data_IF_826928431762
#
_entry.id   IF_826928431762
#
_cell.length_a   1.000
_cell.length_b   1.000
_cell.length_c   1.000
_cell.angle_alpha   90.00
_cell.angle_beta   90.00
_cell.angle_gamma   90.00
#
_symmetry.space_group_name_H-M   'P 1'
#
loop_
_entity.id
_entity.type
_entity.pdbx_description
1 polymer ?
#
# COMPACT_ATOMS: atom_id res chain seq x y z
N UNK A 1 68.16 10.01 125.77
CA UNK A 1 68.90 8.73 126.53
C UNK A 1 69.56 7.88 125.67
N UNK A 2 70.96 7.70 125.69
CA UNK A 2 71.76 6.90 124.91
C UNK A 2 71.98 5.91 125.59
N UNK A 3 71.65 4.93 124.83
CA UNK A 3 71.17 3.54 125.37
C UNK A 3 71.99 2.70 124.95
N UNK A 4 73.05 2.20 124.96
CA UNK A 4 74.10 1.15 124.26
C UNK A 4 75.62 1.88 123.26
N UNK A 5 76.57 1.61 123.16
CA UNK A 5 77.39 2.25 122.41
C UNK A 5 77.23 1.96 120.85
N UNK A 6 76.82 3.09 120.34
CA UNK A 6 77.13 3.10 118.76
C UNK A 6 76.74 5.06 117.92
N UNK A 7 76.91 5.70 119.00
CA UNK A 7 76.72 7.10 118.63
C UNK A 7 77.34 7.86 118.73
N UNK A 8 78.26 8.38 117.77
CA UNK A 8 79.20 8.77 117.85
C UNK A 8 78.54 10.43 116.87
N UNK A 9 78.89 11.36 117.99
CA UNK A 9 78.49 12.56 117.55
C UNK A 9 79.38 13.50 117.37
N UNK A 10 79.88 13.35 116.04
CA UNK A 10 81.69 14.39 115.49
C UNK A 10 81.69 15.40 115.10
N UNK A 11 82.48 16.77 115.13
CA UNK A 11 81.95 17.94 114.86
C UNK A 11 81.24 17.99 113.66
N UNK A 12 81.70 17.08 112.66
CA UNK A 12 80.99 17.05 111.00
C UNK A 12 79.61 16.43 110.89
N UNK A 13 79.19 16.10 112.06
CA UNK A 13 77.44 14.98 112.17
C UNK A 13 78.01 14.26 113.00
N UNK A 14 76.45 13.42 112.86
CA UNK A 14 76.21 11.88 113.84
C UNK A 14 75.79 11.25 112.84
N UNK A 15 76.74 9.85 113.45
CA UNK A 15 76.67 8.68 112.19
C UNK A 15 76.13 7.93 113.05
N UNK A 16 75.35 6.82 112.73
CA UNK A 16 74.97 5.79 113.47
C UNK A 16 74.71 4.45 113.08
N UNK A 17 75.79 3.69 113.61
CA UNK A 17 76.76 2.25 112.41
C UNK A 17 75.49 1.12 112.88
N UNK A 18 74.46 1.05 114.06
CA UNK A 18 73.35 0.15 113.52
C UNK A 18 72.33 0.80 114.59
N UNK A 19 71.44 0.75 114.08
CA UNK A 19 70.11 0.99 115.01
C UNK A 19 68.84 1.68 114.30
N UNK A 20 69.41 2.51 113.36
CA UNK A 20 69.10 3.85 112.70
C UNK A 20 68.25 5.09 113.43
N UNK A 21 67.75 6.13 113.08
CA UNK A 21 67.66 7.18 113.65
C UNK A 21 65.76 7.41 113.42
N UNK A 22 65.33 7.02 114.49
CA UNK A 22 63.92 7.36 114.90
C UNK A 22 63.89 9.19 115.26
N UNK A 23 63.37 10.38 114.19
CA UNK A 23 62.84 11.55 114.27
C UNK A 23 61.10 11.13 114.58
N UNK A 24 60.84 11.42 115.93
CA UNK A 24 59.01 11.63 115.92
C UNK A 24 58.47 13.40 115.67
N UNK A 25 59.51 14.33 114.98
CA UNK A 25 59.40 15.51 115.22
C UNK A 25 59.72 15.79 113.29
N UNK A 26 59.65 16.79 112.82
CA UNK A 26 60.54 17.23 111.68
C UNK A 26 62.10 17.22 111.49
N UNK A 27 62.72 16.53 110.27
CA UNK A 27 64.14 16.60 109.77
C UNK A 27 64.37 17.80 108.73
N UNK A 28 65.39 18.69 108.94
CA UNK A 28 65.92 19.38 108.07
C UNK A 28 67.08 19.24 107.70
N UNK A 29 67.84 18.93 106.29
CA UNK A 29 68.37 18.03 105.93
C UNK A 29 69.10 19.83 105.38
N UNK A 30 69.57 21.02 105.85
CA UNK A 30 70.49 21.85 104.86
C UNK A 30 71.06 21.79 104.01
N UNK A 31 71.67 21.08 103.63
CA UNK A 31 73.14 20.73 102.58
C UNK A 31 73.41 19.33 102.51
N UNK A 32 73.68 18.82 100.91
CA UNK A 32 74.26 17.51 100.51
C UNK A 32 73.05 16.88 100.14
N UNK A 33 72.02 16.85 100.78
CA UNK A 33 70.56 15.99 100.73
C UNK A 33 70.58 14.80 101.59
N UNK A 34 69.44 13.86 101.18
CA UNK A 34 69.40 12.55 102.21
C UNK A 34 69.58 11.92 101.11
N UNK A 35 70.76 10.94 101.33
CA UNK A 35 70.64 9.82 100.43
C UNK A 35 70.51 8.27 101.32
N UNK A 36 69.25 7.98 100.12
CA UNK A 36 68.55 6.69 101.42
C UNK A 36 69.34 5.15 99.95
N UNK A 37 69.94 4.19 100.56
CA UNK A 37 70.63 3.48 99.61
C UNK A 37 69.32 2.20 99.19
N UNK A 38 68.47 1.83 100.65
CA UNK A 38 67.14 0.53 100.29
C UNK A 38 66.20 1.25 100.56
N UNK A 39 65.49 2.46 99.82
CA UNK A 39 64.70 2.75 99.17
C UNK A 39 64.06 3.61 100.71
N UNK A 40 62.96 4.62 100.51
CA UNK A 40 62.33 5.55 101.47
C UNK A 40 60.52 5.26 101.04
N UNK A 41 59.76 5.15 102.04
CA UNK A 41 58.70 4.90 102.40
C UNK A 41 57.88 6.13 103.06
N UNK A 42 57.09 7.39 102.25
CA UNK A 42 56.56 8.65 102.43
C UNK A 42 55.35 7.94 102.93
N UNK A 43 54.37 7.59 104.27
CA UNK A 43 53.51 7.09 104.46
C UNK A 43 52.46 8.33 104.61
N UNK A 44 52.78 9.60 104.61
CA UNK A 44 51.83 10.45 105.01
C UNK A 44 52.77 11.99 104.56
N UNK A 45 51.38 12.78 103.69
CA UNK A 45 51.47 14.12 102.86
C UNK A 45 52.54 14.58 101.76
N UNK A 46 52.75 13.18 100.64
CA UNK A 46 53.13 13.01 99.74
C UNK A 46 54.76 13.40 99.42
N UNK A 47 55.44 13.35 98.28
CA UNK A 47 56.81 14.56 97.91
C UNK A 47 56.05 15.37 97.37
N UNK A 48 56.72 16.45 97.60
CA UNK A 48 57.09 18.07 97.46
C UNK A 48 58.12 17.63 96.88
N UNK A 49 58.68 17.94 95.31
CA UNK A 49 59.92 18.46 94.61
C UNK A 49 60.37 19.56 94.65
N UNK A 50 60.79 20.86 95.11
CA UNK A 50 60.87 22.14 94.42
C UNK A 50 62.19 22.05 93.55
N UNK A 51 61.78 21.37 92.71
CA UNK A 51 62.48 21.39 91.44
C UNK A 51 62.47 20.07 89.99
N UNK A 52 63.37 19.80 89.55
CA UNK A 52 62.98 18.14 88.92
C UNK A 52 63.41 16.50 89.91
N UNK A 53 62.66 15.83 89.27
CA UNK A 53 62.81 14.68 90.18
C UNK A 53 62.78 13.99 88.95
N UNK A 54 64.38 12.94 89.08
CA UNK A 54 64.40 11.92 87.93
C UNK A 54 64.36 10.52 88.42
N UNK A 55 63.53 9.55 88.11
CA UNK A 55 63.40 8.35 88.11
C UNK A 55 64.36 7.72 87.41
N UNK A 56 65.34 6.83 87.75
CA UNK A 56 65.96 6.27 86.49
C UNK A 56 65.99 4.65 86.48
N UNK A 57 65.09 4.58 87.61
CA UNK A 57 64.52 3.07 86.94
C UNK A 57 63.01 2.74 87.83
N UNK A 58 62.62 1.59 87.33
CA UNK A 58 61.22 1.45 87.79
C UNK A 58 60.02 2.40 87.06
N UNK A 59 60.37 3.55 86.88
CA UNK A 59 59.61 4.31 86.61
C UNK A 59 58.29 4.84 87.48
N UNK A 60 57.48 5.87 87.25
CA UNK A 60 56.27 6.05 88.21
C UNK A 60 55.16 5.67 88.06
N UNK A 61 54.93 4.47 89.30
CA UNK A 61 53.26 3.83 89.48
C UNK A 61 52.77 4.61 90.25
N UNK A 62 51.73 4.98 89.60
CA UNK A 62 50.30 5.65 90.76
C UNK A 62 48.99 4.83 90.61
N UNK A 63 49.10 4.09 91.77
CA UNK A 63 48.21 3.26 92.37
C UNK A 63 46.68 4.23 92.03
N UNK A 64 46.43 5.28 93.17
CA UNK A 64 45.07 5.99 92.55
C UNK A 64 45.25 7.22 92.76
N UNK A 65 44.42 7.79 92.16
CA UNK A 65 44.23 9.10 91.82
C UNK A 65 44.43 9.78 90.29
N UNK A 66 45.32 8.69 89.54
CA UNK A 66 45.70 9.54 88.17
C UNK A 66 46.67 10.64 88.07
N UNK A 67 47.43 10.48 87.17
CA UNK A 67 48.51 11.21 86.90
C UNK A 67 47.97 12.44 86.76
N UNK A 68 48.25 13.76 87.38
CA UNK A 68 48.06 14.99 86.71
C UNK A 68 49.32 15.88 86.20
N UNK A 69 49.46 16.02 85.20
CA UNK A 69 50.57 16.74 84.15
C UNK A 69 50.50 18.30 84.41
N UNK A 70 50.54 19.46 85.31
CA UNK A 70 50.16 20.59 84.87
C UNK A 70 50.92 21.82 84.42
N UNK A 71 52.36 21.43 83.51
CA UNK A 71 53.03 22.15 82.44
C UNK A 71 53.61 21.25 81.47
N UNK A 72 53.89 21.81 80.43
CA UNK A 72 54.69 21.44 79.31
C UNK A 72 54.88 19.93 78.36
N UNK A 73 53.47 19.24 79.22
CA UNK A 73 52.92 18.18 78.62
C UNK A 73 53.79 17.48 79.11
N UNK A 74 53.28 15.74 78.68
CA UNK A 74 53.86 14.44 78.78
C UNK A 74 54.76 14.19 77.82
N UNK A 75 56.07 14.03 77.65
CA UNK A 75 57.00 13.05 76.75
C UNK A 75 56.72 11.61 77.06
N UNK A 76 56.46 11.46 76.05
CA UNK A 76 57.08 10.11 76.18
C UNK A 76 57.53 8.93 75.00
N UNK A 77 58.55 8.25 75.27
CA UNK A 77 59.69 8.00 73.94
C UNK A 77 59.10 6.55 73.24
N UNK A 78 58.30 5.95 73.66
CA UNK A 78 57.81 4.29 73.83
C UNK A 78 56.36 4.32 73.04
N UNK A 79 55.65 4.09 74.17
CA UNK A 79 54.23 3.67 73.92
C UNK A 79 52.95 4.42 75.18
N UNK A 80 52.37 4.85 74.67
CA UNK A 80 51.29 5.11 75.86
C UNK A 80 50.29 4.08 75.88
N UNK A 81 49.97 2.95 76.98
CA UNK A 81 48.86 2.67 76.68
C UNK A 81 47.73 2.69 77.91
N UNK A 82 46.33 3.71 77.27
CA UNK A 82 45.09 3.08 78.27
C UNK A 82 44.69 2.41 78.20
N UNK A 83 44.57 1.57 79.29
CA UNK A 83 43.63 0.39 79.75
C UNK A 83 42.17 1.01 79.71
N UNK A 84 41.80 1.76 80.24
CA UNK A 84 40.08 1.87 80.73
C UNK A 84 40.48 3.53 80.81
N UNK A 85 38.79 4.08 80.21
CA UNK A 85 38.93 5.83 80.42
C UNK A 85 38.96 6.32 79.36
N UNK A 86 39.60 5.73 78.08
CA UNK A 86 39.80 6.98 76.92
C UNK A 86 40.81 8.02 77.10
N UNK A 87 41.40 8.40 76.12
CA UNK A 87 42.14 10.10 75.85
C UNK A 87 41.53 11.45 75.64
N UNK A 88 40.72 11.73 76.11
CA UNK A 88 40.26 13.51 75.59
C UNK A 88 41.58 14.38 75.76
N UNK A 89 40.82 14.94 74.21
CA UNK A 89 41.85 16.04 74.21
C UNK A 89 41.13 17.43 73.86
N UNK A 90 41.11 18.39 74.45
CA UNK A 90 40.46 19.58 74.43
C UNK A 90 41.07 20.69 73.20
N UNK A 91 42.17 20.46 72.51
CA UNK A 91 42.88 21.36 71.85
C UNK A 91 43.24 21.37 70.20
N UNK A 92 43.41 19.19 70.26
CA UNK A 92 43.66 18.86 69.13
C UNK A 92 44.59 18.05 69.14
N UNK A 93 44.61 16.89 67.99
CA UNK A 93 45.16 15.73 68.00
C UNK A 93 46.13 15.79 66.50
N UNK A 94 47.38 15.47 66.78
CA UNK A 94 48.55 15.80 65.81
C UNK A 94 48.99 13.95 65.70
N UNK A 95 48.76 13.31 64.90
CA UNK A 95 49.11 11.71 64.73
C UNK A 95 50.46 11.66 63.63
N UNK A 96 51.80 11.79 63.58
CA UNK A 96 52.41 12.06 63.06
C UNK A 96 53.15 10.46 62.02
N UNK A 97 53.17 9.87 62.58
CA UNK A 97 53.11 8.39 61.51
C UNK A 97 52.43 7.09 62.40
N UNK A 98 51.80 6.13 61.55
CA UNK A 98 50.99 4.77 61.50
C UNK A 98 50.05 4.83 62.11
N UNK A 99 49.07 6.24 61.97
CA UNK A 99 47.55 6.11 62.00
C UNK A 99 47.03 5.44 63.27
N UNK A 100 45.95 6.11 63.49
CA UNK A 100 44.91 6.05 64.85
C UNK A 100 44.41 4.62 63.95
N UNK A 101 44.30 3.92 65.25
CA UNK A 101 43.52 2.40 65.17
C UNK A 101 42.18 3.00 66.10
N UNK A 102 41.35 3.35 65.97
CA UNK A 102 39.74 3.77 66.49
C UNK A 102 38.70 2.62 66.13
N UNK A 103 38.18 2.30 66.81
CA UNK A 103 36.65 1.13 66.53
C UNK A 103 35.26 1.84 66.47
N UNK A 104 35.64 3.30 66.94
CA UNK A 104 34.95 4.85 67.16
C UNK A 104 35.64 5.61 67.12
N UNK A 105 35.58 6.53 65.99
CA UNK A 105 35.84 8.06 65.95
C UNK A 105 34.63 8.75 65.79
N UNK A 106 34.32 9.93 66.77
CA UNK A 106 32.90 10.83 66.93
C UNK A 106 33.62 12.41 66.69
N UNK A 107 33.98 13.34 65.83
CA UNK A 107 34.34 14.42 65.34
C UNK A 107 33.29 15.52 65.47
N UNK A 108 33.01 16.51 65.88
CA UNK A 108 31.51 16.98 67.03
C UNK A 108 31.78 18.12 66.28
N UNK A 109 33.15 19.16 65.88
CA UNK A 109 32.89 20.61 65.89
C UNK A 109 33.61 21.00 64.42
N UNK A 110 34.45 19.87 63.62
CA UNK A 110 35.51 20.40 62.60
C UNK A 110 35.62 19.66 61.45
N UNK A 111 34.47 18.69 60.72
CA UNK A 111 34.59 17.97 60.00
C UNK A 111 35.91 16.98 60.10
N UNK A 112 36.10 16.29 58.88
CA UNK A 112 36.96 14.70 58.96
C UNK A 112 37.92 15.51 57.56
N UNK A 113 38.94 16.04 57.75
CA UNK A 113 39.88 16.27 56.41
C UNK A 113 41.08 14.98 56.58
N UNK A 114 40.74 14.32 55.49
CA UNK A 114 41.77 13.17 54.65
C UNK A 114 42.64 14.04 54.09
N UNK A 115 44.07 14.15 53.68
CA UNK A 115 44.44 14.82 52.65
C UNK A 115 45.11 13.60 51.95
N UNK A 116 45.64 12.24 52.37
CA UNK A 116 46.26 11.18 51.79
C UNK A 116 45.79 9.97 52.02
N UNK A 117 45.81 8.93 51.13
CA UNK A 117 44.99 7.38 52.10
C UNK A 117 43.55 7.11 51.30
N UNK A 118 43.22 8.01 50.85
CA UNK A 118 41.55 7.38 50.66
C UNK A 118 41.39 7.54 52.02
N UNK A 119 39.80 7.42 52.12
CA UNK A 119 38.77 7.00 53.65
C UNK A 119 38.21 5.71 53.10
N UNK A 120 38.27 4.77 54.05
CA UNK A 120 37.43 3.50 54.33
C UNK A 120 36.49 3.55 55.10
N UNK A 121 35.46 3.68 55.09
CA UNK A 121 34.40 3.93 56.17
C UNK A 121 34.05 1.71 56.14
N UNK A 122 34.05 1.36 57.26
CA UNK A 122 33.20 0.37 57.18
C UNK A 122 31.96 0.75 58.00
N UNK A 123 30.37 0.37 58.12
CA UNK A 123 29.26 0.55 58.44
C UNK A 123 28.94 1.58 59.08
N UNK A 124 27.88 2.62 58.96
CA UNK A 124 26.92 3.52 59.36
C UNK A 124 27.94 4.62 60.08
N UNK A 125 29.35 4.97 60.16
CA UNK A 125 30.19 5.81 60.44
C UNK A 125 30.45 7.32 60.27
N UNK A 126 29.86 7.98 59.13
CA UNK A 126 29.96 9.42 58.81
C UNK A 126 28.50 9.63 58.65
N UNK A 127 28.24 10.70 59.75
CA UNK A 127 27.58 12.19 59.93
C UNK A 127 28.07 13.23 60.19
N UNK A 128 28.57 13.69 58.52
CA UNK A 128 29.41 15.15 58.84
C UNK A 128 28.34 16.05 58.55
N UNK A 129 28.19 17.13 59.69
CA UNK A 129 26.87 18.20 59.22
C UNK A 129 27.31 19.31 58.42
N UNK A 130 28.76 19.15 57.54
CA UNK A 130 28.73 20.35 56.95
C UNK A 130 29.41 19.88 55.30
N UNK A 131 29.42 18.47 55.13
CA UNK A 131 29.53 17.66 53.99
C UNK A 131 31.20 17.49 54.35
N UNK A 132 31.19 16.02 53.28
CA UNK A 132 32.56 15.29 52.93
C UNK A 132 34.11 15.61 52.24
N UNK A 133 34.48 15.68 52.14
CA UNK A 133 35.68 16.29 50.98
C UNK A 133 36.61 15.48 51.01
N UNK A 134 37.11 14.37 49.59
CA UNK A 134 37.63 13.99 49.91
C UNK A 134 38.73 14.56 48.92
N UNK A 135 40.19 14.85 49.15
CA UNK A 135 40.85 15.65 47.76
C UNK A 135 41.67 14.77 46.96
N UNK A 136 42.04 13.36 47.67
CA UNK A 136 42.81 12.87 46.60
C UNK A 136 42.26 11.10 47.38
N UNK A 137 42.18 9.90 46.24
CA UNK A 137 41.91 8.47 47.24
C UNK A 137 40.42 7.90 46.86
N UNK A 138 39.70 8.93 46.56
CA UNK A 138 38.31 8.59 46.39
C UNK A 138 37.44 8.04 47.38
N UNK A 139 36.00 8.04 47.55
CA UNK A 139 35.51 7.61 48.35
C UNK A 139 34.58 5.66 47.90
N UNK A 140 34.94 5.20 49.11
CA UNK A 140 34.36 4.00 48.77
C UNK A 140 33.41 3.87 50.25
N UNK A 141 31.97 3.46 49.50
CA UNK A 141 31.50 2.79 50.64
C UNK A 141 30.78 1.47 50.17
N UNK A 142 30.38 0.80 51.01
CA UNK A 142 30.28 -0.58 51.29
C UNK A 142 29.04 -1.09 50.61
N UNK A 143 28.28 -0.25 51.28
CA UNK A 143 26.44 -0.49 51.68
C UNK A 143 25.91 0.76 50.72
N UNK A 144 26.53 0.78 49.73
CA UNK A 144 26.19 2.56 48.90
C UNK A 144 25.86 3.57 49.71
N UNK A 145 25.60 4.48 49.20
CA UNK A 145 25.80 6.03 49.43
C UNK A 145 24.61 6.82 49.30
N UNK A 146 23.79 7.47 50.45
CA UNK A 146 22.76 8.30 50.82
C UNK A 146 22.80 9.93 50.69
N UNK A 147 22.83 11.03 49.62
CA UNK A 147 23.06 12.24 50.11
C UNK A 147 21.66 13.02 50.22
N UNK A 148 21.15 13.13 51.20
CA UNK A 148 19.57 13.84 51.53
C UNK A 148 19.65 15.36 50.72
N UNK A 149 20.76 15.90 50.67
CA UNK A 149 20.71 17.54 49.82
C UNK A 149 21.80 17.68 49.17
N UNK A 150 21.94 18.15 48.39
CA UNK A 150 23.21 18.65 47.20
C UNK A 150 23.87 18.01 46.13
N UNK A 151 23.15 17.36 45.74
CA UNK A 151 23.30 16.27 44.95
C UNK A 151 24.82 15.62 45.07
N UNK A 152 25.23 15.17 43.85
CA UNK A 152 27.04 14.47 43.53
C UNK A 152 27.17 15.55 42.22
N UNK A 153 28.50 16.02 42.74
CA UNK A 153 29.02 16.76 41.77
C UNK A 153 30.37 16.14 41.70
N UNK A 154 30.63 16.08 40.30
CA UNK A 154 31.79 15.71 39.64
C UNK A 154 32.22 16.26 39.02
N UNK A 155 33.30 16.98 39.55
CA UNK A 155 34.39 17.95 38.42
C UNK A 155 34.90 17.14 37.40
N UNK A 156 35.50 16.10 37.77
CA UNK A 156 35.93 15.28 36.32
C UNK A 156 36.09 13.60 36.60
N UNK A 157 36.10 13.25 35.56
CA UNK A 157 35.55 11.34 35.60
C UNK A 157 34.08 11.49 35.65
N UNK A 158 33.42 10.59 35.17
CA UNK A 158 32.12 10.25 34.95
C UNK A 158 31.86 9.56 36.11
N UNK A 159 30.69 9.53 36.72
CA UNK A 159 29.57 8.28 37.36
C UNK A 159 30.02 7.32 37.12
N UNK A 160 30.33 6.15 37.40
CA UNK A 160 30.06 4.62 36.57
C UNK A 160 29.35 3.99 37.54
N UNK A 161 28.18 3.52 37.65
CA UNK A 161 27.23 2.69 38.02
C UNK A 161 27.89 1.27 37.63
N UNK A 162 28.62 0.50 38.01
CA UNK A 162 28.69 -0.83 37.77
C UNK A 162 27.35 -1.65 37.77
N UNK A 163 26.37 -1.95 38.53
CA UNK A 163 25.28 -2.80 38.77
C UNK A 163 24.20 -1.93 39.45
N UNK A 164 23.06 -2.18 39.69
CA UNK A 164 21.74 -0.96 40.32
C UNK A 164 21.22 -0.40 39.72
N UNK A 165 21.78 0.63 38.58
CA UNK A 165 21.29 1.52 37.84
C UNK A 165 21.01 2.89 38.30
N UNK A 166 21.11 3.96 37.61
CA UNK A 166 20.66 5.17 38.53
C UNK A 166 18.93 5.69 38.57
N UNK A 167 18.55 6.28 39.46
CA UNK A 167 16.80 6.43 39.41
C UNK A 167 17.32 7.67 39.85
N UNK A 168 16.86 8.96 38.78
CA UNK A 168 16.53 9.92 39.19
C UNK A 168 15.44 10.51 39.01
N UNK A 169 14.81 10.83 40.51
CA UNK A 169 12.98 11.11 41.06
C UNK A 169 12.68 12.44 40.54
N UNK A 170 13.75 13.84 40.36
CA UNK A 170 13.54 14.47 40.20
C UNK A 170 14.84 15.49 39.52
N UNK A 171 14.44 16.55 38.76
CA UNK A 171 15.16 16.95 37.85
C UNK A 171 15.84 16.17 37.13
N UNK A 172 15.77 16.70 35.25
CA UNK A 172 15.73 15.58 34.07
C UNK A 172 17.42 15.69 34.05
N UNK A 173 17.47 14.90 33.33
CA UNK A 173 19.34 14.28 33.48
C UNK A 173 20.01 15.39 31.99
N UNK A 174 20.71 16.21 32.26
CA UNK A 174 21.28 17.13 31.24
C UNK A 174 22.48 16.84 31.11
N UNK A 175 22.81 16.30 29.99
CA UNK A 175 24.45 16.20 29.26
C UNK A 175 24.66 16.96 28.09
N UNK A 176 25.73 17.73 28.36
CA UNK A 176 26.21 18.84 27.59
C UNK A 176 27.11 18.10 26.48
N UNK A 177 27.56 17.14 26.77
CA UNK A 177 28.63 16.39 26.04
C UNK A 177 28.95 14.89 26.44
N UNK A 178 29.07 14.57 25.18
CA UNK A 178 29.16 12.65 25.48
C UNK A 178 27.88 11.86 25.19
N UNK A 179 26.89 12.60 24.99
CA UNK A 179 25.59 11.34 24.86
C UNK A 179 25.35 10.76 26.17
N UNK A 180 23.70 9.74 25.80
CA UNK A 180 23.58 8.97 26.54
C UNK A 180 23.87 7.07 25.80
N UNK A 181 24.16 6.17 26.20
CA UNK A 181 24.52 4.78 25.83
C UNK A 181 24.13 4.22 26.71
N UNK A 182 22.74 3.65 26.45
CA UNK A 182 22.00 2.48 27.00
C UNK A 182 22.51 1.23 26.28
N UNK A 183 22.85 -0.11 27.52
CA UNK A 183 23.09 -1.12 26.66
C UNK A 183 21.80 -2.32 26.30
N UNK A 184 20.82 -1.91 26.52
CA UNK A 184 19.43 -2.26 26.45
C UNK A 184 18.33 -1.52 26.01
N UNK A 185 17.45 -1.23 26.68
CA UNK A 185 16.17 -0.41 26.05
C UNK A 185 15.95 0.98 26.95
N UNK A 186 15.70 1.82 26.46
CA UNK A 186 15.51 3.52 27.18
C UNK A 186 13.84 3.66 26.99
N UNK A 187 13.17 4.05 28.26
CA UNK A 187 12.03 4.14 28.28
C UNK A 187 11.64 5.74 28.74
N UNK A 188 10.87 6.31 27.92
CA UNK A 188 10.62 7.91 28.53
C UNK A 188 9.03 7.64 28.94
N UNK A 189 9.17 7.97 29.62
CA UNK A 189 7.24 7.35 30.35
C UNK A 189 6.57 8.86 30.07
N UNK A 190 7.33 10.25 29.94
CA UNK A 190 6.32 11.60 29.69
C UNK A 190 7.93 12.32 29.31
N UNK A 191 7.07 13.84 28.62
CA UNK A 191 8.16 14.38 28.22
C UNK A 191 8.64 13.90 26.29
N UNK A 192 8.72 14.72 25.41
CA UNK A 192 9.32 14.21 24.25
C UNK A 192 11.01 14.14 24.07
N UNK A 193 10.82 13.11 23.24
CA UNK A 193 12.85 12.79 23.16
C UNK A 193 12.94 14.33 22.22
N UNK A 194 14.18 15.13 22.24
CA UNK A 194 14.96 16.24 21.58
C UNK A 194 15.72 16.17 20.98
N UNK A 195 16.03 15.81 20.13
CA UNK A 195 17.34 15.72 18.83
C UNK A 195 17.54 16.80 18.36
N UNK A 196 18.91 18.10 18.51
CA UNK A 196 18.47 19.02 17.75
C UNK A 196 19.68 19.07 16.86
N UNK A 197 20.90 17.98 16.50
CA UNK A 197 21.45 18.13 15.78
C UNK A 197 22.33 16.97 14.71
N UNK A 198 21.94 15.72 15.23
CA UNK A 198 22.50 14.12 14.86
C UNK A 198 21.59 13.31 14.04
N UNK A 199 20.19 13.93 14.19
CA UNK A 199 19.10 12.63 13.77
C UNK A 199 18.76 11.35 14.77
N UNK A 200 17.66 10.96 14.64
CA UNK A 200 17.56 9.93 15.89
C UNK A 200 17.83 8.60 15.00
N UNK A 201 18.92 7.78 15.04
CA UNK A 201 19.22 6.33 14.50
C UNK A 201 18.40 5.39 15.09
N UNK A 202 17.22 4.79 14.41
CA UNK A 202 16.91 3.39 15.08
C UNK A 202 17.44 2.33 14.19
N UNK A 203 17.92 0.88 14.60
CA UNK A 203 18.82 0.30 13.86
C UNK A 203 17.89 -0.98 13.70
N UNK A 204 17.25 -1.32 14.81
CA UNK A 204 16.65 -2.38 14.74
C UNK A 204 14.50 -2.20 15.04
N UNK A 205 13.77 -2.68 15.08
CA UNK A 205 12.50 -2.33 15.75
C UNK A 205 11.39 -1.48 14.77
N UNK A 206 12.23 -0.01 14.66
CA UNK A 206 12.06 0.49 13.83
C UNK A 206 10.85 2.09 14.93
N UNK A 207 10.67 2.54 14.45
CA UNK A 207 9.59 3.33 15.41
C UNK A 207 7.92 3.64 15.25
N UNK A 208 7.39 3.04 16.48
CA UNK A 208 6.23 3.66 16.64
C UNK A 208 5.66 4.71 17.20
N UNK A 209 4.91 5.73 16.24
CA UNK A 209 4.40 6.94 17.12
C UNK A 209 2.56 6.69 16.37
N UNK A 210 2.47 7.23 17.90
CA UNK A 210 0.70 7.07 17.38
C UNK A 210 0.19 8.25 17.32
N UNK A 211 0.24 9.20 17.30
CA UNK A 211 0.02 10.87 17.39
C UNK A 211 0.39 11.32 16.20
N UNK A 212 1.49 11.00 15.32
CA UNK A 212 2.07 11.45 13.39
C UNK A 212 3.20 12.03 13.93
N UNK A 213 3.76 11.46 12.20
CA UNK A 213 5.19 12.46 12.20
C UNK A 213 4.93 13.33 11.69
N UNK A 214 6.06 14.47 11.52
CA UNK A 214 6.13 15.45 10.71
C UNK A 214 7.79 15.88 10.37
N UNK A 215 8.09 15.57 9.08
CA UNK A 215 9.55 14.88 8.68
C UNK A 215 9.49 16.32 7.48
N UNK A 216 10.86 17.20 8.33
CA UNK A 216 11.36 18.73 7.74
C UNK A 216 11.57 18.26 6.13
N UNK A 217 13.07 19.06 5.64
CA UNK A 217 13.53 19.11 4.76
C UNK A 217 14.89 17.90 5.00
N UNK A 218 15.55 16.71 4.23
CA UNK A 218 14.93 17.00 2.69
C UNK A 218 13.95 15.48 2.34
N UNK A 219 12.99 15.49 3.53
CA UNK A 219 11.92 14.33 3.58
C UNK A 219 11.84 12.95 4.32
N UNK A 220 11.07 12.32 3.73
CA UNK A 220 10.99 10.99 5.07
C UNK A 220 11.94 9.73 3.15
N UNK A 221 12.99 9.46 4.13
CA UNK A 221 13.58 8.30 2.61
C UNK A 221 13.74 6.75 2.82
N UNK A 222 12.89 5.92 2.48
CA UNK A 222 12.59 4.46 2.80
C UNK A 222 13.64 3.75 1.81
N UNK A 223 14.59 3.29 2.27
CA UNK A 223 15.69 2.37 1.41
C UNK A 223 14.91 1.07 0.85
N UNK A 224 14.58 0.43 1.92
CA UNK A 224 13.95 -1.31 1.84
C UNK A 224 12.59 -1.36 2.65
N UNK A 225 11.70 -2.04 2.99
CA UNK A 225 10.29 -2.70 2.98
C UNK A 225 9.04 -1.73 2.62
N UNK A 226 9.29 -0.38 1.68
CA UNK A 226 8.28 0.19 1.17
C UNK A 226 7.49 1.06 2.10
N UNK A 227 6.74 2.06 2.00
CA UNK A 227 5.80 3.10 3.11
C UNK A 227 4.31 2.34 2.83
N UNK A 228 4.25 2.23 3.91
CA UNK A 228 2.40 1.75 4.10
C UNK A 228 1.67 2.78 4.78
N UNK A 229 0.55 3.39 4.36
CA UNK A 229 -0.08 4.68 4.45
C UNK A 229 -1.80 4.03 4.47
N UNK A 230 -2.48 3.67 5.69
CA UNK A 230 -3.07 2.93 6.09
C UNK A 230 -4.33 3.76 5.95
N UNK A 231 -5.06 4.49 6.26
CA UNK A 231 -6.01 5.95 6.44
C UNK A 231 -5.34 7.07 6.08
N UNK A 232 -6.37 7.83 5.50
CA UNK A 232 -6.01 9.22 5.28
C UNK A 232 -5.29 9.26 3.72
N UNK A 233 -4.94 7.89 3.42
CA UNK A 233 -3.95 8.20 1.95
C UNK A 233 -2.96 9.06 2.15
N UNK A 234 -1.84 8.98 1.20
CA UNK A 234 -0.91 9.37 0.54
C UNK A 234 -1.39 10.93 -0.08
N UNK A 235 -1.39 12.19 0.32
CA UNK A 235 -1.20 13.32 -0.05
C UNK A 235 0.28 13.88 -0.78
N UNK A 236 0.30 14.49 -2.21
CA UNK A 236 1.41 14.79 -2.67
C UNK A 236 0.63 16.32 -3.13
N UNK A 237 1.52 17.28 -2.83
CA UNK A 237 0.97 19.01 -2.62
C UNK A 237 1.96 19.69 -3.38
N UNK A 238 3.41 18.98 -3.53
CA UNK A 238 4.26 19.40 -4.71
C UNK A 238 5.00 19.08 -5.45
N UNK A 239 5.89 18.59 -6.93
CA UNK A 239 6.27 17.83 -7.62
C UNK A 239 6.03 16.64 -8.10
N UNK A 240 4.67 15.94 -7.31
CA UNK A 240 3.94 14.99 -7.64
C UNK A 240 4.61 13.58 -7.27
N UNK A 241 4.44 12.43 -7.50
CA UNK A 241 4.66 11.42 -7.01
C UNK A 241 5.09 10.60 -8.33
N UNK A 242 6.29 10.20 -8.14
CA UNK A 242 7.13 9.60 -8.76
C UNK A 242 7.46 8.10 -8.51
N UNK A 243 6.79 7.11 -9.36
CA UNK A 243 6.94 5.77 -9.02
C UNK A 243 7.23 5.32 -10.55
N UNK A 244 8.78 4.32 -9.78
CA UNK A 244 10.02 4.29 -10.62
C UNK A 244 9.31 2.39 -11.63
N UNK A 245 9.58 2.31 -10.06
CA UNK A 245 9.20 0.00 -10.05
C UNK A 245 7.95 -0.37 -9.73
N UNK A 246 7.27 -1.18 -10.51
CA UNK A 246 6.20 -2.08 -9.68
C UNK A 246 4.85 -1.12 -10.04
N UNK A 247 5.13 -0.40 -10.76
CA UNK A 247 3.54 0.68 -11.05
C UNK A 247 3.11 1.14 -9.98
N UNK A 248 1.42 1.90 -10.34
CA UNK A 248 0.77 2.55 -9.69
C UNK A 248 -0.64 1.21 -9.72
N UNK A 249 -0.82 0.91 -8.14
CA UNK A 249 -1.67 -0.56 -8.49
C UNK A 249 -3.08 0.66 -7.64
N UNK A 250 -4.35 0.90 -7.87
CA UNK A 250 -5.76 1.48 -7.35
C UNK A 250 -6.49 0.45 -7.28
N UNK A 251 -6.63 -0.38 -6.35
CA UNK A 251 -7.58 -1.31 -5.49
C UNK A 251 -9.09 -0.25 -5.18
N UNK A 252 -9.54 -0.74 -5.91
CA UNK A 252 -11.31 0.15 -5.26
C UNK A 252 -11.80 1.21 -5.76
N UNK A 253 -11.84 1.88 -6.62
CA UNK A 253 -11.90 3.49 -7.16
C UNK A 253 -11.56 3.85 -8.36
N UNK A 254 -11.15 4.90 -8.51
CA UNK A 254 -10.85 5.30 -10.05
C UNK A 254 -9.07 6.48 -9.94
N UNK A 255 -8.55 6.51 -10.96
CA UNK A 255 -7.41 7.52 -11.18
C UNK A 255 -8.01 8.81 -11.45
N UNK A 256 -8.16 9.69 -10.73
CA UNK A 256 -8.47 10.98 -11.43
C UNK A 256 -7.24 11.92 -11.14
N UNK A 257 -7.54 12.43 -12.67
CA UNK A 257 -6.15 13.38 -12.71
C UNK A 257 -6.99 15.17 -12.72
N UNK A 258 -6.85 15.74 -12.61
CA UNK A 258 -7.64 17.02 -12.22
C UNK A 258 -6.18 18.09 -13.30
N UNK A 259 -7.74 19.01 -13.80
CA UNK A 259 -7.25 19.58 -15.51
C UNK A 259 -5.96 20.32 -15.10
N UNK A 260 -5.28 20.01 -16.30
CA UNK A 260 -4.26 20.90 -17.08
C UNK A 260 -3.44 19.72 -17.31
N UNK A 261 -3.57 18.06 -17.24
CA UNK A 261 -2.38 16.83 -17.77
C UNK A 261 -3.26 15.90 -17.98
N UNK A 262 -3.07 15.32 -19.19
CA UNK A 262 -3.53 13.64 -19.48
C UNK A 262 -2.96 12.67 -18.71
N UNK A 263 -3.37 11.80 -18.89
CA UNK A 263 -2.60 10.27 -18.64
C UNK A 263 -2.10 10.39 -20.18
N UNK A 264 -0.49 9.85 -19.55
CA UNK A 264 0.41 9.73 -21.02
C UNK A 264 0.87 7.97 -20.52
N UNK A 265 0.67 7.27 -21.62
CA UNK A 265 0.40 5.74 -21.20
C UNK A 265 1.62 5.45 -22.56
N UNK A 266 2.79 5.15 -22.54
CA UNK A 266 3.98 4.49 -23.73
C UNK A 266 3.48 3.27 -24.19
N UNK A 267 3.05 2.75 -23.30
CA UNK A 267 2.56 0.66 -23.41
C UNK A 267 1.51 0.64 -24.10
N UNK A 268 0.62 -0.23 -23.71
CA UNK A 268 -0.72 -0.37 -23.65
C UNK A 268 -1.31 -0.02 -22.34
N UNK A 269 -2.65 0.46 -22.59
CA UNK A 269 -3.66 0.28 -21.38
C UNK A 269 -4.88 -0.74 -22.14
N UNK A 270 -5.02 -1.77 -20.85
CA UNK A 270 -5.88 -2.66 -20.91
C UNK A 270 -7.49 -2.39 -20.58
N UNK A 271 -8.50 -2.30 -20.76
CA UNK A 271 -9.79 -1.99 -20.07
C UNK A 271 -10.91 -3.08 -19.53
N UNK A 272 -10.64 -4.07 -18.80
CA UNK A 272 -11.68 -4.84 -18.98
C UNK A 272 -13.04 -5.02 -18.91
N UNK A 273 -13.75 -4.14 -18.22
CA UNK A 273 -14.81 -3.56 -18.25
C UNK A 273 -15.49 -1.67 -18.33
N UNK A 274 -16.31 -1.59 -18.82
CA UNK A 274 -16.61 -0.08 -18.35
C UNK A 274 -16.40 0.66 -19.62
N UNK A 275 -15.45 0.01 -20.88
CA UNK A 275 -14.95 1.06 -21.51
C UNK A 275 -14.08 2.33 -21.61
N UNK A 276 -13.90 2.89 -22.50
CA UNK A 276 -12.82 4.44 -22.21
C UNK A 276 -14.50 5.45 -22.82
N UNK A 277 -14.74 6.62 -22.03
CA UNK A 277 -15.59 7.49 -22.68
C UNK A 277 -14.82 8.70 -22.90
N UNK A 278 -14.59 9.44 -23.59
CA UNK A 278 -13.84 10.30 -24.28
C UNK A 278 -14.86 11.54 -25.12
N UNK A 279 -14.89 13.11 -24.08
CA UNK A 279 -15.70 13.94 -24.78
C UNK A 279 -15.03 14.75 -25.71
N UNK A 280 -13.52 14.47 -25.65
CA UNK A 280 -12.50 15.20 -27.25
C UNK A 280 -12.81 14.15 -28.03
N UNK A 281 -12.02 14.88 -28.74
CA UNK A 281 -11.45 13.51 -30.29
C UNK A 281 -10.40 12.29 -29.47
N UNK A 282 -10.80 11.51 -30.25
CA UNK A 282 -9.91 10.10 -30.13
C UNK A 282 -8.97 9.91 -31.50
N UNK A 283 -7.65 9.84 -32.02
CA UNK A 283 -6.33 9.06 -32.69
C UNK A 283 -6.40 8.35 -32.57
N UNK A 284 -6.05 7.54 -33.41
CA UNK A 284 -5.72 5.99 -33.33
C UNK A 284 -4.77 5.91 -34.36
N UNK A 285 -3.47 5.34 -34.19
CA UNK A 285 -2.25 5.35 -35.06
C UNK A 285 -1.89 3.94 -35.18
N UNK A 286 -1.32 3.87 -36.39
CA UNK A 286 -0.78 2.46 -36.88
C UNK A 286 -1.66 0.99 -36.96
N UNK A 287 -2.77 0.56 -35.53
CA UNK A 287 -3.05 -0.66 -36.13
C UNK A 287 -4.87 -0.80 -36.13
N UNK A 288 -5.50 0.70 -35.88
CA UNK A 288 -6.68 0.95 -36.26
C UNK A 288 -7.39 0.35 -34.90
N UNK A 289 -8.93 0.29 -35.45
CA UNK A 289 -10.14 -0.19 -34.18
C UNK A 289 -10.65 -1.07 -34.72
N UNK A 290 -11.01 -2.92 -33.89
CA UNK A 290 -11.45 -3.87 -34.25
C UNK A 290 -12.84 -3.45 -32.91
N UNK A 291 -13.80 -3.75 -33.88
CA UNK A 291 -15.68 -4.12 -32.87
C UNK A 291 -15.64 -5.08 -33.34
N UNK A 292 -16.62 -6.22 -32.21
CA UNK A 292 -17.17 -6.94 -31.94
C UNK A 292 -18.34 -6.80 -32.33
N UNK A 293 -19.45 -6.04 -31.62
CA UNK A 293 -20.68 -6.05 -31.49
C UNK A 293 -21.28 -4.59 -32.13
N UNK A 294 -20.32 -4.29 -32.95
CA UNK A 294 -20.62 -3.02 -33.93
C UNK A 294 -20.44 -1.83 -33.65
N UNK A 295 -20.69 -0.89 -34.37
CA UNK A 295 -20.03 0.68 -33.89
C UNK A 295 -22.12 1.38 -34.58
N UNK A 296 -22.04 2.35 -33.93
CA UNK A 296 -22.94 3.45 -34.10
C UNK A 296 -22.21 5.09 -33.74
N UNK A 297 -22.30 5.38 -35.12
CA UNK A 297 -21.65 7.09 -35.76
C UNK A 297 -22.65 7.87 -35.95
N UNK A 298 -22.85 9.08 -34.84
CA UNK A 298 -23.55 10.05 -34.84
C UNK A 298 -22.75 10.45 -36.31
N UNK A 299 -23.59 11.51 -37.55
CA UNK A 299 -22.64 12.21 -38.37
C UNK A 299 -22.08 11.43 -39.67
N UNK A 300 -21.24 11.73 -40.02
CA UNK A 300 -20.02 11.65 -40.96
C UNK A 300 -18.93 10.96 -40.88
N UNK A 301 -18.78 10.05 -41.74
CA UNK A 301 -17.62 8.96 -41.65
C UNK A 301 -17.27 9.46 -42.92
N UNK A 302 -15.90 10.48 -42.76
CA UNK A 302 -14.81 10.20 -44.25
C UNK A 302 -13.60 9.05 -43.96
N UNK A 303 -13.58 8.49 -45.50
CA UNK A 303 -12.43 7.64 -45.39
C UNK A 303 -11.70 8.37 -46.92
N UNK A 304 -10.38 8.47 -46.05
CA UNK A 304 -9.62 9.26 -47.44
C UNK A 304 -8.88 7.84 -47.82
N UNK A 305 -8.82 6.45 -47.91
CA UNK A 305 -8.60 5.56 -48.80
C UNK A 305 -9.75 4.67 -49.43
N UNK A 306 -9.52 3.38 -48.24
CA UNK A 306 -10.85 2.40 -49.07
C UNK A 306 -11.72 1.95 -47.80
N UNK A 307 -12.72 2.00 -48.55
CA UNK A 307 -14.12 1.93 -46.99
C UNK A 307 -14.65 -0.10 -48.03
N UNK A 308 -13.68 -0.79 -47.03
CA UNK A 308 -14.50 -1.97 -47.75
C UNK A 308 -15.73 -2.34 -46.99
N UNK A 309 -16.87 -2.96 -47.63
CA UNK A 309 -17.54 -3.63 -47.21
C UNK A 309 -18.25 -5.26 -47.39
N UNK A 310 -18.24 -6.14 -47.16
CA UNK A 310 -18.80 -7.69 -47.69
C UNK A 310 -20.11 -7.48 -48.00
N UNK A 311 -19.98 -6.46 -49.35
CA UNK A 311 -21.47 -5.91 -50.13
C UNK A 311 -22.02 -7.53 -50.76
N UNK A 312 -21.40 -8.33 -51.21
CA UNK A 312 -22.09 -9.45 -51.19
C UNK A 312 -22.61 -10.10 -50.88
N UNK A 313 -23.77 -10.78 -50.64
CA UNK A 313 -24.27 -11.70 -50.14
C UNK A 313 -24.29 -12.86 -50.57
N UNK A 314 -23.36 -13.78 -49.43
CA UNK A 314 -22.89 -14.88 -49.92
C UNK A 314 -24.07 -15.99 -50.40
N UNK A 315 -23.62 -16.66 -51.42
CA UNK A 315 -24.79 -17.46 -52.30
C UNK A 315 -24.03 -18.63 -53.28
N UNK A 316 -23.43 -18.90 -52.62
CA UNK A 316 -22.24 -20.14 -52.93
C UNK A 316 -23.40 -21.55 -52.67
N UNK A 317 -23.73 -23.14 -53.36
CA UNK A 317 -24.49 -23.65 -53.42
C UNK A 317 -23.93 -24.37 -51.95
N UNK A 318 -22.79 -24.59 -51.97
CA UNK A 318 -22.54 -24.95 -50.17
C UNK A 318 -22.91 -24.33 -49.29
N UNK A 319 -22.78 -23.57 -49.22
CA UNK A 319 -23.57 -22.59 -48.31
C UNK A 319 -25.09 -22.48 -48.13
N UNK A 320 -25.70 -23.56 -48.79
CA UNK A 320 -27.33 -24.01 -48.98
C UNK A 320 -27.55 -24.75 -48.89
N UNK A 321 -28.67 -25.50 -48.20
CA UNK A 321 -29.32 -26.35 -47.82
C UNK A 321 -31.06 -26.41 -48.47
N UNK A 322 -31.35 -27.13 -48.42
CA UNK A 322 -33.29 -27.63 -48.69
C UNK A 322 -33.23 -26.46 -49.41
N UNK A 323 -33.13 -26.55 -50.79
CA UNK A 323 -32.99 -25.91 -52.15
C UNK A 323 -34.19 -26.79 -52.74
N UNK A 324 -35.17 -25.18 -52.98
CA UNK A 324 -36.99 -25.78 -53.31
C UNK A 324 -36.73 -24.81 -54.46
N UNK A 325 -37.79 -24.71 -55.00
CA UNK A 325 -38.13 -23.84 -56.47
C UNK A 325 -39.43 -22.89 -56.02
N UNK A 326 -39.42 -21.80 -55.93
CA UNK A 326 -40.67 -20.99 -55.37
C UNK A 326 -41.85 -21.33 -56.51
N UNK A 327 -43.19 -21.67 -55.93
CA UNK A 327 -43.97 -22.48 -56.37
C UNK A 327 -44.72 -21.35 -56.52
N UNK A 328 -45.90 -21.15 -57.84
CA UNK A 328 -46.98 -19.81 -57.42
C UNK A 328 -46.28 -18.99 -57.34
N UNK A 329 -45.55 -18.39 -58.02
CA UNK A 329 -44.74 -17.20 -58.11
C UNK A 329 -45.32 -15.87 -58.87
N UNK A 330 -45.93 -16.15 -60.12
CA UNK A 330 -46.85 -15.26 -60.58
C UNK A 330 -47.60 -14.88 -59.72
N UNK A 331 -48.92 -15.84 -59.13
CA UNK A 331 -50.14 -15.42 -58.46
C UNK A 331 -49.33 -14.39 -57.37
N UNK A 332 -48.21 -15.22 -56.39
CA UNK A 332 -48.04 -14.35 -55.51
C UNK A 332 -47.45 -12.87 -56.12
N UNK A 333 -46.51 -12.38 -56.91
CA UNK A 333 -46.66 -11.17 -57.48
C UNK A 333 -47.84 -10.50 -57.75
N UNK A 334 -48.78 -11.31 -57.96
CA UNK A 334 -49.79 -10.54 -58.44
C UNK A 334 -50.53 -10.01 -57.42
N UNK A 335 -50.23 -10.42 -56.35
CA UNK A 335 -51.06 -9.88 -55.11
C UNK A 335 -50.54 -8.36 -54.39
N UNK A 336 -48.88 -8.22 -55.04
CA UNK A 336 -48.34 -6.99 -54.53
C UNK A 336 -48.48 -5.94 -55.13
N UNK A 337 -48.65 -4.55 -54.31
CA UNK A 337 -48.85 -3.05 -54.86
C UNK A 337 -47.08 -2.50 -55.27
N UNK A 338 -46.71 -2.29 -55.90
CA UNK A 338 -46.05 -1.16 -56.85
C UNK A 338 -46.91 0.56 -56.20
N UNK A 339 -45.98 1.07 -55.06
CA UNK A 339 -46.41 2.14 -54.62
C UNK A 339 -45.71 3.22 -54.72
N UNK A 340 -46.30 4.78 -55.33
CA UNK A 340 -45.10 5.99 -55.04
C UNK A 340 -45.75 6.39 -53.72
N UNK A 341 -44.66 6.55 -52.48
CA UNK A 341 -44.95 7.53 -51.05
C UNK A 341 -44.33 8.70 -51.34
N UNK A 342 -44.00 9.18 -50.30
CA UNK A 342 -43.22 10.18 -49.40
C UNK A 342 -42.96 9.74 -47.71
N UNK A 343 -42.27 10.36 -47.36
CA UNK A 343 -41.56 10.08 -46.01
C UNK A 343 -42.23 10.65 -44.86
N UNK A 344 -43.04 10.35 -44.01
CA UNK A 344 -43.17 11.28 -42.84
C UNK A 344 -41.98 12.30 -42.61
N UNK A 345 -42.34 13.40 -42.27
CA UNK A 345 -40.64 14.83 -41.67
C UNK A 345 -41.00 14.42 -40.63
N UNK A 346 -41.99 14.22 -39.68
CA UNK A 346 -42.08 14.45 -38.27
C UNK A 346 -42.00 13.43 -37.57
N UNK A 347 -41.40 12.34 -37.83
CA UNK A 347 -41.68 10.92 -37.04
C UNK A 347 -40.40 10.85 -35.92
N UNK A 348 -41.92 10.57 -34.64
CA UNK A 348 -40.75 10.84 -33.65
C UNK A 348 -40.02 10.30 -32.87
N UNK A 349 -39.46 8.98 -33.62
CA UNK A 349 -37.93 7.98 -33.47
C UNK A 349 -36.77 8.30 -34.20
N UNK A 350 -36.70 9.82 -34.41
CA UNK A 350 -35.40 10.61 -34.46
C UNK A 350 -34.80 9.65 -35.81
N UNK A 351 -35.86 8.92 -36.62
CA UNK A 351 -35.74 8.89 -38.16
C UNK A 351 -35.84 10.22 -38.94
N UNK A 352 -34.60 10.50 -39.84
CA UNK A 352 -34.58 11.10 -40.66
C UNK A 352 -34.73 10.87 -42.20
N UNK A 353 -35.76 11.58 -42.90
CA UNK A 353 -36.05 11.42 -44.07
C UNK A 353 -35.63 11.87 -45.28
N UNK A 354 -35.67 11.79 -46.38
CA UNK A 354 -35.47 12.71 -47.59
C UNK A 354 -37.00 13.24 -48.11
N UNK A 355 -37.52 14.83 -48.67
CA UNK A 355 -38.39 15.13 -48.89
C UNK A 355 -38.85 14.56 -50.08
N UNK A 356 -37.97 13.62 -50.92
CA UNK A 356 -38.37 13.26 -51.79
C UNK A 356 -39.24 12.66 -52.40
N UNK A 357 -40.05 12.09 -53.66
CA UNK A 357 -40.76 10.96 -54.02
C UNK A 357 -40.16 9.70 -54.17
N UNK A 358 -40.60 8.72 -53.24
CA UNK A 358 -40.08 7.56 -53.62
C UNK A 358 -40.81 6.47 -54.01
N UNK A 359 -40.33 5.01 -54.83
CA UNK A 359 -41.56 4.26 -55.53
C UNK A 359 -40.70 3.11 -55.09
N UNK A 360 -41.68 1.85 -54.56
CA UNK A 360 -41.65 0.88 -53.23
C UNK A 360 -42.47 -0.44 -53.48
N UNK A 361 -42.66 -0.91 -51.86
CA UNK A 361 -43.94 -1.54 -51.54
C UNK A 361 -44.00 -1.52 -50.26
N UNK A 362 -45.25 -1.53 -49.92
CA UNK A 362 -45.72 -2.01 -48.46
C UNK A 362 -45.41 -3.09 -47.45
N UNK A 363 -44.11 -2.55 -46.46
CA UNK A 363 -43.73 -4.23 -45.78
C UNK A 363 -44.86 -5.56 -45.03
N UNK A 364 -45.99 -4.34 -44.75
CA UNK A 364 -47.08 -5.85 -44.32
C UNK A 364 -48.07 -6.14 -45.47
N UNK A 365 -47.83 -5.56 -46.60
CA UNK A 365 -48.78 -6.38 -47.65
C UNK A 365 -47.56 -7.23 -48.53
N UNK A 366 -46.25 -7.26 -48.38
CA UNK A 366 -45.09 -8.09 -49.15
C UNK A 366 -45.12 -9.25 -47.37
N UNK A 367 -45.56 -9.19 -46.36
CA UNK A 367 -45.58 -9.78 -45.29
C UNK A 367 -46.95 -10.79 -45.21
N UNK A 368 -47.70 -10.77 -46.07
CA UNK A 368 -48.40 -11.61 -46.27
C UNK A 368 -48.74 -12.62 -47.44
N UNK A 369 -47.74 -12.15 -47.93
CA UNK A 369 -47.35 -13.00 -49.67
C UNK A 369 -46.43 -13.25 -49.31
N UNK A 370 -45.18 -13.40 -49.00
CA UNK A 370 -43.50 -13.75 -48.78
C UNK A 370 -42.86 -13.01 -48.04
N UNK A 371 -43.83 -13.79 -46.35
CA UNK A 371 -43.02 -12.99 -44.88
C UNK A 371 -41.88 -13.30 -44.66
N UNK A 372 -40.67 -13.82 -45.50
CA UNK A 372 -39.40 -14.91 -45.34
C UNK A 372 -38.75 -12.91 -45.44
N UNK A 373 -38.90 -12.30 -46.16
CA UNK A 373 -38.15 -10.89 -46.67
C UNK A 373 -38.31 -9.96 -45.78
N UNK A 374 -39.50 -9.87 -45.02
CA UNK A 374 -39.61 -8.47 -44.31
C UNK A 374 -38.96 -9.07 -43.05
N UNK A 375 -38.60 -8.17 -42.55
CA UNK A 375 -37.67 -7.77 -41.22
C UNK A 375 -38.26 -7.04 -40.08
N UNK A 376 -38.17 -7.31 -39.06
CA UNK A 376 -38.55 -6.11 -37.55
C UNK A 376 -36.82 -4.87 -37.51
N UNK A 377 -36.93 -3.65 -37.99
CA UNK A 377 -36.66 -2.32 -37.62
C UNK A 377 -36.88 -1.83 -36.36
N UNK A 378 -35.88 -0.64 -36.01
CA UNK A 378 -35.59 -0.11 -34.95
C UNK A 378 -36.66 -0.55 -33.63
N UNK A 379 -36.05 -1.71 -33.54
CA UNK A 379 -36.35 -2.59 -31.79
C UNK A 379 -37.36 -2.95 -31.82
N UNK A 380 -38.03 -3.59 -33.46
CA UNK A 380 -39.64 -3.77 -33.51
C UNK A 380 -40.61 -3.17 -33.83
N UNK A 381 -40.16 -1.59 -33.38
CA UNK A 381 -41.25 -0.55 -33.99
C UNK A 381 -42.08 -0.97 -35.59
N UNK A 382 -40.75 -0.82 -36.16
CA UNK A 382 -41.03 -0.98 -38.29
C UNK A 382 -40.33 -2.22 -38.26
N UNK A 383 -41.44 -1.94 -39.42
CA UNK A 383 -41.35 -3.00 -40.57
C UNK A 383 -39.77 -2.98 -41.89
N UNK A 384 -39.52 -3.54 -42.40
CA UNK A 384 -38.47 -3.38 -43.46
C UNK A 384 -38.39 -4.77 -44.24
N UNK A 385 -38.23 -4.40 -45.29
CA UNK A 385 -38.33 -5.28 -46.66
C UNK A 385 -36.82 -5.52 -47.14
N UNK A 386 -36.60 -7.13 -47.24
CA UNK A 386 -35.33 -7.69 -48.38
C UNK A 386 -35.63 -7.09 -49.64
N UNK A 387 -35.50 -6.30 -50.77
CA UNK A 387 -35.44 -5.92 -52.02
C UNK A 387 -34.77 -7.19 -52.80
N UNK A 388 -33.92 -6.95 -52.12
CA UNK A 388 -32.77 -8.26 -53.16
C UNK A 388 -33.38 -9.29 -53.25
N UNK A 389 -34.16 -9.95 -51.71
CA UNK A 389 -34.74 -11.31 -51.92
C UNK A 389 -35.92 -11.04 -52.73
N UNK A 390 -36.54 -9.88 -53.24
CA UNK A 390 -37.82 -10.41 -53.94
C UNK A 390 -37.53 -10.58 -55.30
N UNK A 391 -35.79 -10.38 -55.84
CA UNK A 391 -35.67 -10.57 -57.38
C UNK A 391 -36.06 -12.06 -57.51
N UNK A 392 -35.47 -13.34 -56.58
CA UNK A 392 -35.94 -14.71 -57.01
C UNK A 392 -37.82 -14.66 -57.35
N UNK A 393 -38.44 -14.23 -56.54
CA UNK A 393 -39.62 -14.19 -56.68
C UNK A 393 -40.04 -13.97 -58.38
N UNK A 394 -39.40 -12.88 -58.31
CA UNK A 394 -40.01 -12.08 -59.94
C UNK A 394 -39.23 -12.80 -60.99
N UNK A 395 -37.80 -13.35 -60.70
CA UNK A 395 -37.19 -14.77 -61.92
C UNK A 395 -38.03 -15.76 -62.16
N UNK A 396 -39.38 -16.31 -61.34
CA UNK A 396 -39.97 -17.57 -61.31
C UNK A 396 -40.98 -17.12 -61.83
N UNK A 397 -41.93 -15.99 -61.07
CA UNK A 397 -42.90 -15.01 -61.91
C UNK A 397 -42.45 -14.95 -63.40
N UNK A 398 -42.31 -14.71 -64.05
CA UNK A 398 -41.22 -14.18 -65.49
C UNK A 398 -40.91 -15.58 -66.34
N UNK A 399 -40.55 -16.65 -65.71
CA UNK A 399 -40.83 -18.18 -65.95
C UNK A 399 -42.26 -18.65 -66.54
N UNK A 400 -42.90 -18.96 -65.15
CA UNK A 400 -44.26 -19.07 -65.10
C UNK A 400 -45.44 -17.97 -65.90
N UNK A 401 -44.93 -17.18 -66.48
CA UNK A 401 -45.43 -16.00 -67.35
C UNK A 401 -45.19 -16.31 -68.69
N UNK A 402 -43.68 -16.64 -68.95
CA UNK A 402 -43.54 -17.44 -70.43
C UNK A 402 -44.25 -19.09 -70.79
N UNK A 403 -44.39 -19.59 -69.90
CA UNK A 403 -44.82 -20.55 -69.96
C UNK A 403 -46.22 -21.03 -70.44
N UNK A 404 -46.78 -19.87 -69.22
CA UNK A 404 -48.60 -19.49 -70.39
C UNK A 404 -48.44 -18.66 -71.69
N UNK A 405 -47.34 -18.00 -71.76
CA UNK A 405 -47.92 -17.04 -72.85
C UNK A 405 -47.29 -18.32 -73.97
N UNK A 406 -46.44 -19.09 -74.50
CA UNK A 406 -46.08 -19.97 -75.02
C UNK A 406 -47.44 -20.81 -75.04
N UNK A 407 -47.93 -21.39 -74.08
CA UNK A 407 -48.68 -22.31 -73.64
C UNK A 407 -50.21 -21.68 -74.42
N UNK A 408 -50.53 -20.34 -74.58
CA UNK A 408 -51.30 -19.84 -75.41
C UNK A 408 -50.94 -19.77 -76.92
N UNK A 409 -49.78 -19.43 -77.02
CA UNK A 409 -49.66 -19.24 -78.33
C UNK A 409 -49.51 -20.51 -79.30
N UNK A 410 -49.45 -21.62 -78.95
CA UNK A 410 -49.18 -22.98 -79.58
C UNK A 410 -50.57 -23.27 -79.84
N UNK A 411 -51.54 -23.07 -78.68
CA UNK A 411 -54.00 -23.28 -78.86
C UNK A 411 -53.70 -22.28 -79.91
N UNK A 412 -53.15 -21.49 -79.96
CA UNK A 412 -53.66 -20.10 -81.11
C UNK A 412 -53.45 -20.56 -82.79
N UNK A 413 -52.32 -21.31 -82.81
CA UNK A 413 -51.35 -22.08 -84.30
C UNK A 413 -52.42 -23.10 -84.64
N UNK A 414 -52.36 -24.18 -83.14
CA UNK A 414 -53.52 -25.17 -83.53
C UNK A 414 -54.98 -24.60 -84.09
N UNK A 415 -55.45 -23.67 -83.59
CA UNK A 415 -56.93 -23.12 -83.74
C UNK A 415 -57.25 -22.52 -85.36
N UNK A 416 -55.72 -21.79 -85.46
CA UNK A 416 -55.54 -21.39 -87.16
C UNK A 416 -55.21 -22.34 -88.10
N UNK A 417 -54.50 -23.43 -87.97
CA UNK A 417 -54.19 -24.68 -88.59
C UNK A 417 -55.86 -25.46 -89.16
N UNK A 418 -56.54 -25.39 -87.88
CA UNK A 418 -57.66 -26.14 -88.16
C UNK A 418 -58.93 -25.37 -89.02
N UNK A 419 -58.54 -24.19 -88.74
CA UNK A 419 -59.86 -23.09 -89.47
C UNK A 419 -58.95 -23.36 -91.29
N UNK A 420 -57.45 -23.35 -91.32
CA UNK A 420 -57.06 -23.38 -92.62
C UNK A 420 -57.73 -24.83 -93.34
N UNK A 421 -57.27 -25.81 -92.67
CA UNK A 421 -58.01 -26.84 -93.18
C UNK A 421 -59.43 -27.23 -93.38
N UNK A 422 -60.26 -26.44 -93.16
CA UNK A 422 -61.83 -26.25 -93.17
C UNK A 422 -61.56 -25.33 -94.13
N UNK A 423 -61.20 -24.59 -94.16
CA UNK A 423 -61.15 -23.04 -95.46
C UNK A 423 -60.94 -24.34 -97.15
N UNK A 424 -59.63 -24.61 -96.78
CA UNK A 424 -59.04 -25.44 -98.15
C UNK A 424 -60.20 -26.42 -98.07
N UNK A 425 -60.78 -27.00 -97.44
CA UNK A 425 -61.97 -28.35 -97.27
C UNK A 425 -63.17 -27.97 -98.45
N UNK A 426 -63.06 -26.63 -97.81
CA UNK A 426 -64.54 -25.93 -98.26
C UNK A 426 -64.50 -25.31 -99.80
N UNK A 427 -62.95 -24.84 -100.24
CA UNK A 427 -62.40 -24.69 -101.39
C UNK A 427 -62.87 -25.86 -102.59
N UNK A 428 -61.79 -26.76 -101.86
CA UNK A 428 -61.69 -28.60 -102.85
C UNK A 428 -63.34 -28.86 -103.48
N UNK A 429 -64.61 -28.80 -102.06
CA UNK A 429 -65.81 -28.91 -102.14
C UNK A 429 -66.42 -28.08 -103.13
N UNK A 430 -65.82 -26.76 -103.19
CA UNK A 430 -66.55 -25.57 -104.40
C UNK A 430 -66.32 -26.11 -105.52
N UNK A 431 -64.49 -26.40 -105.59
CA UNK A 431 -64.66 -26.25 -106.61
C UNK A 431 -64.97 -28.09 -107.36
N UNK A 432 -65.02 -28.78 -106.69
CA UNK A 432 -65.87 -30.27 -107.15
C UNK A 432 -67.14 -29.85 -108.19
N UNK A 433 -67.90 -29.12 -107.11
CA UNK A 433 -69.12 -28.65 -107.29
C UNK A 433 -69.35 -27.71 -108.96
N UNK A 434 -68.12 -26.75 -108.83
CA UNK A 434 -68.50 -26.51 -110.24
C UNK A 434 -67.67 -27.50 -111.12
N UNK A 435 -66.98 -28.17 -110.91
CA UNK A 435 -66.43 -29.17 -112.31
C UNK A 435 -68.12 -29.85 -112.46
N UNK A 436 -68.00 -30.47 -111.69
CA UNK A 436 -69.81 -31.22 -111.46
C UNK A 436 -71.30 -30.27 -112.84
N UNK A 437 -70.84 -28.88 -112.15
CA UNK A 437 -71.98 -28.09 -113.61
C UNK A 437 -71.80 -28.02 -114.64
N UNK A 438 -70.07 -27.61 -114.69
CA UNK A 438 -69.51 -27.29 -116.26
C UNK A 438 -70.26 -29.15 -117.03
N UNK A 439 -69.80 -30.16 -116.55
CA UNK A 439 -69.74 -31.24 -117.05
C UNK A 439 -71.15 -31.66 -117.52
N UNK A 440 -72.14 -31.34 -116.34
CA UNK A 440 -73.62 -31.47 -116.82
C UNK A 440 -73.56 -30.17 -117.99
N UNK A 441 -73.32 -29.07 -118.25
CA UNK A 441 -73.67 -28.25 -118.81
C UNK A 441 -73.20 -28.84 -120.50
N UNK A 442 -72.14 -29.57 -120.33
CA UNK A 442 -71.27 -29.92 -121.31
C UNK A 442 -72.19 -30.73 -122.26
N UNK A 443 -72.73 -32.11 -121.23
CA UNK A 443 -73.65 -32.87 -121.52
C UNK A 443 -75.21 -32.36 -121.90
N UNK A 444 -75.85 -31.30 -121.45
CA UNK A 444 -76.58 -30.67 -121.90
C UNK A 444 -76.40 -29.85 -123.31
N UNK A 445 -75.26 -29.65 -123.63
CA UNK A 445 -75.03 -29.11 -124.88
C UNK A 445 -75.09 -30.03 -126.05
N UNK A 446 -74.30 -31.08 -125.50
CA UNK A 446 -74.17 -32.43 -126.57
C UNK A 446 -75.33 -33.12 -126.76
N UNK A 447 -76.42 -33.11 -125.50
CA UNK A 447 -77.98 -33.97 -126.19
C UNK A 447 -78.10 -32.85 -127.04
N UNK A 448 -78.17 -31.89 -126.82
CA UNK A 448 -78.98 -30.76 -127.85
C UNK A 448 -78.24 -30.79 -129.04
N UNK A 449 -77.35 -30.52 -129.35
CA UNK A 449 -76.27 -30.90 -130.80
C UNK A 449 -77.03 -32.20 -130.87
N UNK A 450 -76.74 -33.81 -130.71
CA UNK A 450 -77.55 -34.95 -130.84
C UNK A 450 -79.28 -34.69 -131.37
N UNK A 451 -79.53 -33.56 -131.07
CA UNK A 451 -81.20 -33.52 -131.28
C UNK A 451 -80.99 -32.81 -132.93
N UNK A 452 -80.05 -32.20 -132.47
CA UNK A 452 -79.72 -31.21 -134.13
C UNK A 452 -79.18 -32.17 -135.29
N UNK A 453 -78.68 -33.06 -135.03
CA UNK A 453 -77.78 -33.91 -136.30
C UNK A 453 -78.78 -34.74 -136.61
N UNK A 454 -79.59 -35.26 -136.40
CA UNK A 454 -80.66 -36.42 -137.09
C UNK A 454 -81.36 -35.53 -138.81
N UNK A 455 -80.54 -36.91 -140.24
CA UNK A 455 -81.07 -36.16 -140.89
C UNK A 455 -82.44 -37.24 -140.99
N UNK A 456 -83.00 -36.27 -141.53
CA UNK A 456 -84.67 -37.02 -142.08
C UNK A 456 -84.26 -37.13 -143.65
N UNK A 457 -84.06 -38.69 -143.93
CA UNK A 457 -83.93 -38.46 -145.41
C UNK A 457 -85.15 -38.57 -146.38
N UNK A 458 -85.32 -38.23 -147.70
CA UNK A 458 -85.64 -38.47 -148.78
C UNK A 458 -86.79 -39.86 -148.89
N UNK A 459 -88.02 -40.50 -149.24
CA UNK A 459 -88.33 -41.84 -149.39
C UNK A 459 -89.56 -41.84 -150.52
N UNK A 460 -89.25 -41.81 -151.78
CA UNK A 460 -90.29 -41.83 -153.12
C UNK A 460 -90.32 -43.44 -152.95
N UNK A 461 -92.20 -43.48 -153.23
CA UNK A 461 -93.22 -44.44 -153.29
C UNK A 461 -93.52 -44.36 -154.61
N UNK A 462 -93.37 -45.84 -155.17
CA UNK A 462 -94.06 -45.65 -156.27
C UNK A 462 -95.24 -46.60 -155.96
N UNK A 463 -96.40 -45.94 -156.97
CA UNK A 463 -97.94 -46.49 -156.54
C UNK A 463 -98.14 -48.16 -157.32
N UNK A 464 -99.22 -48.30 -156.97
CA UNK A 464 -100.34 -49.74 -157.43
C UNK A 464 -101.06 -49.51 -157.20
N UNK A 465 -102.08 -49.52 -158.38
CA UNK A 465 -103.77 -49.57 -157.67
C UNK A 465 -104.58 -50.54 -158.04
N UNK A 466 -105.63 -51.35 -157.20
CA UNK A 466 -106.59 -51.95 -158.19
C UNK A 466 -107.73 -51.37 -157.35
N UNK A 467 -108.70 -51.55 -157.70
CA UNK A 467 -110.56 -51.24 -157.77
C UNK A 467 -111.33 -52.69 -157.76
N UNK A 468 -112.20 -52.67 -157.00
CA UNK A 468 -113.35 -52.47 -157.23
C UNK A 468 -114.47 -53.46 -156.51
N UNK A 469 -115.72 -53.41 -156.44
CA UNK A 469 -116.92 -52.20 -156.77
C UNK A 469 -117.22 -51.57 -155.47
#
# INVERSE_FOLDING_TARGET
>A
TVTTSGLSIVSDGVSVEAGGIKVTAGMTVFTNGMAVADGGTITASGLTVAGGATISTDGLRVTVSGLTVAGSGMHVTDTVTIASGGLIISNGLTVQADGATAISLTVTTLGLRVTTGGLTVADGLLTAATGLTVTAGGLTAADGMTINTGGVTVANGGVLVSDGGATLSAGGLTITTGGIRVGDGFTLSSGGLVVTNTGLTVSTGGANIADGVTVGTPGLHVTAGGLTVALGGLYVTLNGMTVADGGLSVDNGGLYVKAGNGIRVTNGVTVDSGGVFVTGGMTVFDTGSTFYNGVTIFGNVRVSQTFTTFTFTPSDRRLKRDIITIDDALAKVNKLNGVYYNWIQDEPSGLQFDTKRHVGVIAQEVQSVLPEVVTSIHEGKYLGVDYASLVPLVIEAVRELDELFQAGKITAEEKARHTDAMFKRLQDDVLSLEMRLVALETEKTDMLNQVRARPRGNATVKQNASSKP
#
